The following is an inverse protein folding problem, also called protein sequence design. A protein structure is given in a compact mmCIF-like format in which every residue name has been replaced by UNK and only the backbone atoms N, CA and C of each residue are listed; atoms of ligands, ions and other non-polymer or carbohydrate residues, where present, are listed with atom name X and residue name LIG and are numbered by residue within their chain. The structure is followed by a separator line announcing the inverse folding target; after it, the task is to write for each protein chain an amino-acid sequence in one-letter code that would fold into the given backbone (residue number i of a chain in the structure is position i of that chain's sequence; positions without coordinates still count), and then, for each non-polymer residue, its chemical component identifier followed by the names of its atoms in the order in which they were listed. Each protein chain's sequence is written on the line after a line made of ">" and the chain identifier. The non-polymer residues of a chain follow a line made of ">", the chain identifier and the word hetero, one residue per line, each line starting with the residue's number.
data_IF_741233483967
#
_entry.id   IF_741233483967
#
_cell.length_a   1.000
_cell.length_b   1.000
_cell.length_c   1.000
_cell.angle_alpha   90.00
_cell.angle_beta   90.00
_cell.angle_gamma   90.00
#
_symmetry.space_group_name_H-M   'P 1'
#
loop_
_entity.id
_entity.type
_entity.pdbx_description
1 polymer ?
#
# COMPACT_ATOMS: atom_id res chain seq x y z
N UNK A 1 37.63 -7.56 -7.66
CA UNK A 1 36.93 -7.47 -8.69
C UNK A 1 35.68 -7.06 -9.27
N UNK A 2 35.46 -6.25 -10.02
CA UNK A 2 34.38 -5.46 -10.51
C UNK A 2 33.53 -6.75 -11.60
N UNK A 3 32.41 -7.23 -11.21
CA UNK A 3 31.48 -7.50 -12.32
C UNK A 3 31.73 -7.79 -13.64
N UNK A 4 32.06 -8.93 -14.36
CA UNK A 4 31.38 -8.16 -15.80
C UNK A 4 29.71 -8.39 -16.62
N UNK A 5 29.49 -7.56 -17.08
CA UNK A 5 28.60 -7.11 -17.90
C UNK A 5 27.56 -8.47 -18.00
N UNK A 6 28.67 -9.65 -18.25
CA UNK A 6 27.49 -10.87 -18.42
C UNK A 6 27.30 -11.25 -17.33
N UNK A 7 27.96 -11.37 -16.00
CA UNK A 7 27.69 -11.56 -14.52
C UNK A 7 26.64 -10.71 -13.86
N UNK A 8 26.70 -9.19 -14.37
CA UNK A 8 25.55 -8.27 -13.68
C UNK A 8 23.81 -8.60 -14.34
N UNK A 9 24.25 -8.80 -15.78
CA UNK A 9 23.31 -9.43 -16.50
C UNK A 9 22.47 -11.16 -16.31
N UNK A 10 23.39 -11.64 -15.72
CA UNK A 10 23.05 -13.14 -15.26
C UNK A 10 22.00 -12.66 -13.81
N UNK A 11 22.91 -11.88 -13.14
CA UNK A 11 21.73 -11.80 -11.40
C UNK A 11 20.85 -11.15 -11.80
N UNK A 12 21.00 -10.18 -12.71
CA UNK A 12 19.63 -9.29 -12.84
C UNK A 12 18.67 -10.30 -13.37
N UNK A 13 18.38 -11.44 -14.19
CA UNK A 13 17.51 -12.03 -14.59
C UNK A 13 17.26 -13.12 -13.55
N UNK A 14 18.44 -13.50 -13.06
CA UNK A 14 17.92 -14.48 -11.12
C UNK A 14 17.43 -13.77 -10.82
N UNK A 15 17.57 -12.73 -10.35
CA UNK A 15 16.64 -11.78 -9.24
C UNK A 15 15.02 -11.44 -10.05
N UNK A 16 14.67 -11.18 -11.52
CA UNK A 16 14.20 -11.19 -11.75
C UNK A 16 13.20 -12.78 -11.53
N UNK A 17 13.42 -13.31 -11.83
CA UNK A 17 12.82 -14.88 -12.09
C UNK A 17 12.82 -15.22 -9.88
N UNK A 18 13.55 -15.13 -9.57
CA UNK A 18 13.01 -14.85 -8.04
C UNK A 18 11.93 -14.08 -7.91
N UNK A 19 11.82 -12.75 -8.07
CA UNK A 19 10.62 -11.92 -7.85
C UNK A 19 9.66 -12.62 -8.61
N UNK A 20 9.53 -13.47 -9.76
CA UNK A 20 8.53 -13.87 -10.27
C UNK A 20 8.20 -15.33 -10.00
N UNK A 21 8.76 -15.87 -8.71
CA UNK A 21 8.54 -17.06 -8.22
C UNK A 21 7.15 -16.67 -7.47
N UNK A 22 6.57 -17.76 -7.76
CA UNK A 22 5.14 -17.96 -6.93
C UNK A 22 5.18 -17.55 -5.10
N UNK A 23 6.79 -18.18 -4.65
CA UNK A 23 6.52 -17.99 -3.07
C UNK A 23 6.92 -16.70 -2.83
N UNK A 24 7.52 -16.09 -3.42
CA UNK A 24 7.56 -14.78 -3.59
C UNK A 24 6.05 -13.63 -2.72
N UNK A 25 5.14 -14.33 -3.38
CA UNK A 25 4.00 -13.74 -3.76
C UNK A 25 3.58 -13.29 -1.50
N UNK A 26 3.89 -14.09 -1.11
CA UNK A 26 3.02 -13.65 0.55
C UNK A 26 4.18 -12.64 0.77
N UNK A 27 5.16 -12.82 0.68
CA UNK A 27 6.31 -11.34 1.12
C UNK A 27 5.54 -10.12 0.38
N UNK A 28 5.49 -10.49 -0.94
CA UNK A 28 5.03 -9.35 -1.65
C UNK A 28 4.05 -8.49 -1.34
N UNK A 29 2.94 -9.32 -0.67
CA UNK A 29 1.34 -8.83 -0.27
C UNK A 29 1.94 -8.17 1.27
N UNK A 30 2.85 -8.92 2.44
CA UNK A 30 3.12 -8.07 3.61
C UNK A 30 4.04 -7.00 3.28
N UNK A 31 4.87 -6.86 2.22
CA UNK A 31 5.24 -5.57 1.76
C UNK A 31 4.20 -4.16 1.28
N UNK A 32 3.57 -5.01 0.57
CA UNK A 32 2.17 -3.56 -0.57
C UNK A 32 1.43 -3.75 1.27
N UNK A 33 0.82 -4.18 2.12
CA UNK A 33 0.19 -4.16 3.26
C UNK A 33 0.90 -3.16 4.11
N UNK A 34 2.42 -3.23 4.78
CA UNK A 34 3.19 -2.66 5.47
C UNK A 34 3.07 -1.00 4.83
N UNK A 35 3.45 -1.05 3.63
CA UNK A 35 3.39 0.28 2.61
C UNK A 35 2.16 0.85 2.42
N UNK A 36 1.13 0.58 2.63
CA UNK A 36 -0.09 1.21 3.02
C UNK A 36 -0.54 1.54 3.85
N UNK A 37 -0.21 0.66 5.08
CA UNK A 37 -0.36 1.27 6.46
C UNK A 37 0.32 2.57 6.76
N UNK A 38 1.93 2.36 6.30
CA UNK A 38 2.15 3.72 6.84
C UNK A 38 2.06 4.85 5.71
N UNK A 39 1.08 4.14 4.87
CA UNK A 39 0.39 5.61 3.74
C UNK A 39 -1.03 6.25 4.76
N UNK A 40 -1.43 5.06 4.65
CA UNK A 40 -2.60 5.85 5.96
C UNK A 40 -2.77 6.39 6.73
N UNK A 41 -1.56 6.06 7.43
CA UNK A 41 -1.06 6.81 8.82
C UNK A 41 -0.55 8.02 8.61
N UNK A 42 0.62 8.06 7.16
CA UNK A 42 0.80 9.46 7.26
C UNK A 42 -0.12 10.47 6.92
N UNK A 43 -1.39 9.86 5.89
CA UNK A 43 -2.61 10.80 5.57
C UNK A 43 -3.30 11.35 7.09
N UNK A 44 -3.20 10.34 8.13
CA UNK A 44 -4.08 10.23 9.39
C UNK A 44 -3.01 11.83 10.27
N UNK A 45 -1.87 11.80 10.05
CA UNK A 45 -1.18 12.80 10.74
C UNK A 45 -1.09 13.96 10.59
N UNK A 46 -1.82 14.32 8.94
CA UNK A 46 -2.61 15.58 8.42
C UNK A 46 -3.41 16.11 9.01
N UNK A 47 -3.16 17.88 9.00
CA UNK A 47 -4.33 18.66 9.92
C UNK A 47 -5.45 18.27 8.60
N UNK A 48 -7.17 17.82 9.22
CA UNK A 48 -8.07 18.01 8.42
C UNK A 48 -8.19 19.38 7.84
N UNK A 49 -9.00 19.66 7.17
CA UNK A 49 -9.72 20.47 6.50
C UNK A 49 -10.35 21.88 7.74
N UNK A 50 -10.52 21.13 8.51
CA UNK A 50 -11.12 21.70 9.83
C UNK A 50 -9.74 22.14 11.13
N UNK A 51 -8.63 21.82 10.79
CA UNK A 51 -7.26 22.02 11.00
C UNK A 51 -6.82 21.23 12.28
N UNK A 52 -7.92 19.99 12.63
CA UNK A 52 -7.55 19.03 13.37
C UNK A 52 -7.16 17.66 12.92
N UNK A 53 -6.33 17.11 13.33
CA UNK A 53 -5.51 15.84 12.63
C UNK A 53 -6.39 14.65 12.81
N UNK A 54 -6.71 14.01 12.00
CA UNK A 54 -7.67 12.64 12.13
C UNK A 54 -7.37 11.94 13.17
N UNK A 55 -6.07 11.78 13.60
CA UNK A 55 -5.27 10.96 14.70
C UNK A 55 -6.01 11.45 16.38
N UNK A 56 -6.67 12.42 16.43
CA UNK A 56 -7.64 13.18 17.40
C UNK A 56 -8.84 12.84 17.45
N UNK A 57 -9.25 12.99 16.06
CA UNK A 57 -10.87 12.49 15.84
C UNK A 57 -11.34 10.78 16.11
N UNK A 58 -9.88 10.00 15.57
CA UNK A 58 -10.09 8.40 16.03
C UNK A 58 -9.66 7.64 17.02
N UNK A 59 -8.99 8.77 17.49
CA UNK A 59 -8.60 8.75 19.05
C UNK A 59 -7.28 7.65 18.94
N UNK A 60 -6.61 7.14 17.85
CA UNK A 60 -5.60 6.78 17.41
C UNK A 60 -4.05 7.67 17.86
N UNK A 61 -3.21 7.70 18.53
CA UNK A 61 -2.27 8.43 19.00
C UNK A 61 -0.72 8.33 18.26
N UNK A 62 -0.72 6.70 17.86
CA UNK A 62 0.27 5.94 17.60
C UNK A 62 0.60 4.86 16.30
N UNK A 63 0.81 5.05 15.59
CA UNK A 63 0.90 3.64 14.39
C UNK A 63 0.42 2.71 14.73
N UNK A 64 1.10 1.91 16.23
CA UNK A 64 1.02 0.58 16.77
C UNK A 64 -0.65 0.66 17.44
N UNK A 65 -0.87 1.74 17.79
CA UNK A 65 -2.07 1.87 17.96
C UNK A 65 -3.26 1.65 17.05
N UNK A 66 -2.90 2.34 15.71
CA UNK A 66 -3.88 2.73 14.58
C UNK A 66 -3.27 0.80 13.67
N UNK A 67 -2.80 0.38 13.92
CA UNK A 67 -2.06 -1.25 13.62
C UNK A 67 -3.12 -1.70 14.21
N UNK A 68 -3.11 -1.94 15.10
CA UNK A 68 -4.08 -2.47 16.10
C UNK A 68 -5.71 -2.62 15.96
N UNK A 69 -5.75 -1.07 15.70
CA UNK A 69 -7.33 -0.88 14.73
C UNK A 69 -7.45 -1.58 13.55
N UNK A 70 -6.97 -1.60 12.77
CA UNK A 70 -6.23 -2.17 11.26
C UNK A 70 -7.26 -3.65 11.61
N UNK A 71 -6.20 -4.44 12.54
CA UNK A 71 -5.96 -5.60 12.88
C UNK A 71 -7.24 -6.31 13.37
N UNK A 72 -8.06 -5.79 14.06
CA UNK A 72 -9.15 -5.80 14.88
C UNK A 72 -10.27 -7.09 14.21
N UNK A 73 -10.44 -6.26 12.94
CA UNK A 73 -11.15 -7.01 11.94
C UNK A 73 -10.10 -7.62 10.74
N UNK A 74 -10.22 -8.51 9.69
CA UNK A 74 -9.69 -8.86 8.59
C UNK A 74 -10.15 -7.67 7.42
N UNK A 75 -11.47 -7.15 7.82
CA UNK A 75 -12.38 -5.90 6.72
C UNK A 75 -11.39 -4.64 6.96
N UNK A 76 -10.47 -4.31 8.29
CA UNK A 76 -11.02 -3.01 8.25
C UNK A 76 -10.05 -2.42 7.56
N UNK A 77 -8.86 -2.93 7.33
CA UNK A 77 -7.52 -2.37 6.27
C UNK A 77 -8.19 -2.28 4.90
N UNK A 78 -8.66 -2.97 4.12
CA UNK A 78 -9.42 -2.94 3.01
C UNK A 78 -10.54 -1.91 3.11
N UNK A 79 -11.49 -1.72 3.96
CA UNK A 79 -12.31 -0.45 4.50
C UNK A 79 -11.83 1.07 4.10
N UNK A 80 -10.61 1.01 5.26
CA UNK A 80 -9.70 1.47 5.34
C UNK A 80 -8.88 2.72 4.01
N UNK A 81 -8.48 1.56 3.24
CA UNK A 81 -8.06 2.04 1.49
C UNK A 81 -9.35 2.22 0.88
N UNK A 82 -9.95 1.59 0.68
CA UNK A 82 -11.59 1.76 -0.13
C UNK A 82 -12.03 3.06 0.01
N UNK A 83 -11.99 3.88 1.34
CA UNK A 83 -12.43 4.88 1.62
C UNK A 83 -11.82 6.12 0.70
N UNK A 84 -10.71 6.10 0.02
CA UNK A 84 -10.24 7.27 -0.90
C UNK A 84 -10.44 6.86 -2.34
N UNK A 85 -11.09 5.63 -2.57
CA UNK A 85 -12.41 5.62 -4.22
C UNK A 85 -13.44 6.45 -3.84
N UNK A 86 -13.13 7.41 -5.53
CA UNK A 86 -12.25 6.82 -6.77
C UNK A 86 -11.04 7.48 -6.87
N UNK A 87 -10.67 8.54 -6.51
CA UNK A 87 -9.53 9.87 -6.84
C UNK A 87 -8.63 9.90 -5.79
N UNK A 88 -8.62 8.97 -4.66
CA UNK A 88 -7.65 9.22 -3.84
C UNK A 88 -7.26 10.58 -3.22
N UNK A 89 -8.07 11.19 -2.95
CA UNK A 89 -8.52 12.70 -2.54
C UNK A 89 -7.48 13.02 -1.31
N UNK A 90 -6.05 13.50 -1.69
CA UNK A 90 -5.25 14.18 -0.27
C UNK A 90 -4.51 13.11 0.01
N UNK A 91 -4.30 11.74 -0.28
CA UNK A 91 -2.64 11.07 -0.74
C UNK A 91 -2.26 11.84 -1.75
N UNK A 92 -0.51 11.74 -1.56
CA UNK A 92 0.46 12.14 -2.47
C UNK A 92 0.37 10.33 -3.64
N UNK A 93 0.95 10.60 -4.51
CA UNK A 93 0.53 9.86 -5.65
C UNK A 93 1.51 8.57 -5.07
N UNK A 94 2.37 7.86 -4.45
CA UNK A 94 3.10 7.36 -3.69
C UNK A 94 2.28 6.40 -2.74
N UNK A 95 1.40 7.37 -1.99
CA UNK A 95 0.60 7.12 -0.76
C UNK A 95 -0.85 6.50 -1.84
N UNK A 96 -1.14 6.94 -2.84
CA UNK A 96 -2.27 6.58 -3.45
C UNK A 96 -1.76 4.93 -4.01
N UNK A 97 -0.63 5.04 -4.61
CA UNK A 97 -0.33 3.46 -5.17
C UNK A 97 -0.30 2.93 -3.75
N UNK A 98 0.07 2.59 -3.14
CA UNK A 98 0.16 1.44 -1.64
C UNK A 98 -1.12 1.68 -0.95
N UNK A 99 -2.00 2.29 -1.33
CA UNK A 99 -3.73 1.81 -1.16
C UNK A 99 -4.02 1.41 -2.13
N UNK A 100 -3.79 1.60 -3.32
CA UNK A 100 -4.08 1.04 -4.35
C UNK A 100 -3.51 -0.66 -4.72
N UNK A 101 -2.37 -1.31 -4.66
CA UNK A 101 -2.12 -2.25 -4.49
C UNK A 101 -2.93 -2.82 -3.66
N UNK A 102 -2.86 -2.32 -2.30
CA UNK A 102 -4.12 -3.44 -1.60
C UNK A 102 -5.24 -3.77 -2.08
N UNK A 103 -6.05 -2.69 -2.63
CA UNK A 103 -7.17 -3.12 -3.51
C UNK A 103 -7.44 -4.08 -4.07
N UNK A 104 -6.11 -3.90 -5.26
CA UNK A 104 -5.77 -4.75 -6.38
C UNK A 104 -5.75 -6.34 -6.68
N UNK A 105 -5.12 -6.66 -4.69
CA UNK A 105 -4.92 -7.59 -4.19
C UNK A 105 -5.45 -8.51 -4.09
N UNK A 106 -6.81 -7.78 -3.07
CA UNK A 106 -7.86 -7.65 -2.59
C UNK A 106 -9.25 -8.19 -3.55
N UNK A 107 -9.36 -7.73 -4.17
CA UNK A 107 -9.91 -7.68 -5.70
C UNK A 107 -9.42 -8.95 -6.40
N UNK A 108 -8.34 -9.43 -6.88
CA UNK A 108 -7.82 -10.31 -7.28
C UNK A 108 -8.07 -11.50 -6.71
N UNK A 109 -8.06 -11.46 -5.59
CA UNK A 109 -9.03 -12.84 -4.41
C UNK A 109 -9.99 -13.14 -4.80
N UNK A 110 -11.05 -12.08 -4.46
CA UNK A 110 -11.71 -11.98 -4.81
C UNK A 110 -12.98 -12.52 -6.48
N UNK A 111 -11.72 -12.81 -7.07
CA UNK A 111 -12.08 -13.15 -8.89
C UNK A 111 -12.69 -11.77 -9.64
N UNK A 112 -12.96 -10.92 -9.29
CA UNK A 112 -13.56 -9.41 -9.03
C UNK A 112 -12.73 -8.88 -10.46
N UNK A 113 -13.64 -8.46 -11.67
CA UNK A 113 -12.83 -7.84 -12.75
C UNK A 113 -11.68 -6.87 -12.63
N UNK A 114 -10.93 -6.96 -13.17
CA UNK A 114 -10.11 -5.62 -13.13
C UNK A 114 -10.55 -4.42 -13.31
N UNK A 115 -10.77 -3.69 -12.06
CA UNK A 115 -11.12 -2.28 -12.13
C UNK A 115 -9.73 -1.14 -12.42
N UNK A 116 -10.18 -0.32 -13.75
CA UNK A 116 -8.92 0.62 -13.85
C UNK A 116 -8.97 1.59 -12.66
N UNK A 117 -7.48 2.05 -11.65
CA UNK A 117 -7.43 2.58 -10.50
C UNK A 117 -6.91 4.09 -10.86
N UNK A 118 -8.18 5.30 -10.68
CA UNK A 118 -7.48 6.47 -11.42
C UNK A 118 -6.73 7.19 -9.90
N UNK A 119 -5.21 7.33 -10.50
CA UNK A 119 -4.59 8.03 -9.26
C UNK A 119 -4.40 9.35 -9.55
N UNK A 120 -4.30 10.05 -8.59
CA UNK A 120 -3.98 11.21 -8.69
C UNK A 120 -2.84 11.82 -9.46
N UNK A 121 -3.15 12.50 -10.20
CA UNK A 121 -2.16 13.42 -10.89
C UNK A 121 -0.84 13.81 -9.91
N UNK A 122 0.54 13.82 -10.75
CA UNK A 122 1.77 14.36 -9.73
C UNK A 122 1.99 15.69 -9.74
N UNK A 123 1.68 16.37 -8.95
CA UNK A 123 1.94 17.63 -8.82
C UNK A 123 2.83 18.21 -8.81
#
# INVERSE_FOLDING_TARGET
>A
MPLSNAERQRRYRQRLKARAAGGAVVEQTQIAVERAVLALWAYHERPSSTGIAWREIDGCRTLDEYRSELERSPSNLLQACRAFLPGFEGLTLDEARAVADVIEIADALRLAPARKIELPEAA
#
